data_IF_500884851229
#
_entry.id   IF_500884851229
#
_cell.length_a   1.000
_cell.length_b   1.000
_cell.length_c   1.000
_cell.angle_alpha   90.00
_cell.angle_beta   90.00
_cell.angle_gamma   90.00
#
_symmetry.space_group_name_H-M   'P 1'
#
loop_
_entity.id
_entity.type
_entity.pdbx_description
1 polymer ?
#
# COMPACT_ATOMS: atom_id res chain seq x y z
N UNK A 1 -54.43 14.26 -5.64
CA UNK A 1 -52.89 14.39 -4.82
C UNK A 1 -51.94 14.34 -5.72
N UNK A 2 -51.76 15.77 -6.53
CA UNK A 2 -51.05 16.30 -7.14
C UNK A 2 -49.98 17.58 -6.75
N UNK A 3 -50.62 18.06 -4.80
CA UNK A 3 -49.84 18.81 -4.46
C UNK A 3 -48.40 18.24 -3.62
N UNK A 4 -48.56 17.57 -2.85
CA UNK A 4 -47.68 16.79 -2.43
C UNK A 4 -46.35 16.40 -2.96
N UNK A 5 -46.34 15.60 -4.79
CA UNK A 5 -45.05 15.26 -5.10
C UNK A 5 -43.83 16.55 -5.15
N UNK A 6 -44.84 17.90 -5.78
CA UNK A 6 -43.81 19.00 -6.08
C UNK A 6 -42.91 19.67 -4.73
N UNK A 7 -43.43 19.52 -3.33
CA UNK A 7 -42.98 19.66 -2.31
C UNK A 7 -41.85 19.05 -1.46
N UNK A 8 -42.12 17.99 -2.05
CA UNK A 8 -40.88 16.79 -1.58
C UNK A 8 -39.61 16.87 -2.34
N UNK A 9 -39.88 17.19 -3.69
CA UNK A 9 -39.00 17.37 -5.09
C UNK A 9 -38.00 19.25 -4.87
N UNK A 10 -38.91 19.93 -3.89
CA UNK A 10 -38.49 20.68 -3.97
C UNK A 10 -37.90 20.84 -1.96
N UNK A 11 -38.05 20.14 -1.56
CA UNK A 11 -37.27 19.70 -0.57
C UNK A 11 -35.94 19.04 -0.79
N UNK A 12 -36.22 18.03 -1.28
CA UNK A 12 -35.00 17.09 -1.91
C UNK A 12 -33.59 17.80 -2.56
N UNK A 13 -34.50 19.10 -3.44
CA UNK A 13 -33.70 19.87 -4.06
C UNK A 13 -32.85 20.66 -2.93
N UNK A 14 -33.55 21.19 -1.97
CA UNK A 14 -32.65 21.96 -1.61
C UNK A 14 -31.72 21.58 -0.35
N UNK A 15 -31.86 20.00 -0.09
CA UNK A 15 -30.98 19.21 0.36
C UNK A 15 -29.55 19.14 -0.57
N UNK A 16 -29.97 18.53 -1.73
CA UNK A 16 -28.97 18.31 -2.34
C UNK A 16 -28.11 19.79 -2.55
N UNK A 17 -28.68 21.00 -2.26
CA UNK A 17 -28.32 21.70 -2.83
C UNK A 17 -27.11 22.32 -1.40
N UNK A 18 -27.95 22.13 -0.26
CA UNK A 18 -27.28 22.66 0.93
C UNK A 18 -26.01 21.74 1.44
N UNK A 19 -26.07 20.59 0.75
CA UNK A 19 -24.97 18.97 0.98
C UNK A 19 -24.08 19.42 0.28
N UNK A 20 -24.03 19.62 -1.02
CA UNK A 20 -23.54 20.23 -2.50
C UNK A 20 -22.54 21.73 -1.61
N UNK A 21 -23.16 22.75 -1.07
CA UNK A 21 -22.77 23.60 -0.18
C UNK A 21 -21.09 23.53 0.83
N UNK A 22 -21.95 22.49 1.27
CA UNK A 22 -21.59 22.90 2.66
C UNK A 22 -20.42 21.78 2.26
N UNK A 23 -20.32 20.65 1.18
CA UNK A 23 -18.85 19.66 1.05
C UNK A 23 -18.22 20.69 -0.26
N UNK A 24 -18.95 21.80 -0.48
CA UNK A 24 -17.82 22.71 -1.12
C UNK A 24 -17.37 24.02 -0.40
N UNK A 25 -17.50 24.20 0.35
CA UNK A 25 -17.05 24.62 1.41
C UNK A 25 -16.11 24.25 2.59
N UNK A 26 -16.36 22.86 2.92
CA UNK A 26 -15.75 22.11 3.72
C UNK A 26 -14.58 21.62 2.46
N UNK A 27 -14.36 21.67 1.21
CA UNK A 27 -13.42 21.58 0.41
C UNK A 27 -12.36 22.69 -0.15
N UNK A 28 -13.01 24.22 0.35
CA UNK A 28 -12.92 25.63 0.14
C UNK A 28 -11.52 25.73 1.51
N UNK A 29 -12.23 24.95 2.33
CA UNK A 29 -11.57 25.07 4.26
C UNK A 29 -10.82 24.13 4.13
N UNK A 30 -10.75 22.89 3.67
CA UNK A 30 -9.86 21.82 3.25
C UNK A 30 -8.76 22.16 2.80
N UNK A 31 -8.47 23.46 1.12
CA UNK A 31 -7.64 24.16 1.47
C UNK A 31 -6.72 24.38 2.00
N UNK A 32 -6.26 23.79 3.58
CA UNK A 32 -4.86 23.76 3.57
C UNK A 32 -4.04 23.30 2.53
N UNK A 33 -3.37 24.63 2.24
CA UNK A 33 -2.34 25.08 1.13
C UNK A 33 -1.37 23.73 1.04
N UNK A 34 -1.53 22.74 0.23
CA UNK A 34 -0.05 22.09 0.47
C UNK A 34 0.85 22.75 0.74
N UNK A 35 1.80 21.66 1.28
CA UNK A 35 3.45 22.73 1.58
C UNK A 35 3.63 23.24 0.41
N UNK A 36 4.13 23.91 -0.23
CA UNK A 36 4.58 25.11 -1.20
C UNK A 36 5.53 23.87 -1.13
N UNK A 37 6.03 23.05 -2.61
CA UNK A 37 6.92 22.32 -2.66
C UNK A 37 7.40 22.98 -3.94
N UNK A 38 8.62 23.44 -4.10
CA UNK A 38 9.70 23.91 -5.51
C UNK A 38 9.34 23.48 -6.45
N UNK A 39 8.74 23.76 -7.37
CA UNK A 39 8.47 23.88 -8.83
C UNK A 39 10.21 23.04 -9.14
N UNK A 40 10.28 21.87 -9.32
CA UNK A 40 11.86 21.53 -10.10
C UNK A 40 11.92 21.87 -11.49
N UNK A 41 12.89 22.40 -12.34
CA UNK A 41 13.38 22.21 -13.59
C UNK A 41 13.05 20.65 -13.93
N UNK A 42 12.89 21.06 -15.82
CA UNK A 42 12.81 19.49 -15.84
C UNK A 42 13.81 18.48 -16.37
N UNK A 43 14.94 18.70 -15.94
CA UNK A 43 16.30 18.23 -15.97
C UNK A 43 16.36 18.23 -14.66
N UNK A 44 15.85 18.40 -13.40
CA UNK A 44 16.11 17.87 -12.49
C UNK A 44 15.01 16.90 -12.25
N UNK A 45 13.50 16.96 -12.81
CA UNK A 45 12.53 15.55 -12.57
C UNK A 45 13.12 14.48 -13.49
N UNK A 46 13.80 14.85 -14.88
CA UNK A 46 14.50 13.40 -15.27
C UNK A 46 15.44 13.14 -14.86
N UNK A 47 15.57 13.70 -14.04
CA UNK A 47 17.33 13.04 -12.91
C UNK A 47 16.55 12.30 -11.76
N UNK A 48 15.65 12.67 -10.77
CA UNK A 48 14.86 12.19 -10.41
C UNK A 48 13.92 10.60 -10.82
N UNK A 49 13.35 10.82 -11.81
CA UNK A 49 12.24 9.77 -12.32
C UNK A 49 13.18 9.24 -12.67
N UNK A 50 14.82 8.80 -13.55
CA UNK A 50 15.14 8.32 -13.92
C UNK A 50 15.92 7.21 -13.06
N UNK A 51 16.34 7.98 -11.47
CA UNK A 51 16.86 8.19 -10.26
C UNK A 51 15.81 6.32 -9.65
N UNK A 52 14.36 7.44 -9.60
CA UNK A 52 13.42 6.65 -8.49
C UNK A 52 12.11 5.50 -9.19
N UNK A 53 12.45 5.20 -10.43
CA UNK A 53 11.95 4.76 -11.88
C UNK A 53 11.82 3.39 -11.40
N UNK A 54 11.15 2.86 -10.83
CA UNK A 54 11.03 0.80 -11.32
C UNK A 54 10.92 0.70 -12.30
N UNK A 55 12.20 -0.02 -12.95
CA UNK A 55 11.69 -0.49 -14.36
C UNK A 55 10.66 -2.27 -13.95
N UNK A 56 10.29 -2.37 -14.87
CA UNK A 56 9.35 -3.30 -15.27
C UNK A 56 10.51 -4.79 -15.16
N UNK A 57 11.95 -4.68 -15.60
CA UNK A 57 12.44 -5.89 -14.93
C UNK A 57 13.27 -5.59 -13.76
N UNK A 58 12.83 -4.46 -13.14
CA UNK A 58 13.93 -4.41 -11.72
C UNK A 58 12.16 -4.96 -10.63
N UNK A 59 11.37 -4.54 -10.84
CA UNK A 59 10.04 -5.19 -10.19
C UNK A 59 9.59 -6.37 -9.84
N UNK A 60 10.42 -7.28 -10.80
CA UNK A 60 10.24 -8.66 -10.04
C UNK A 60 11.72 -9.31 -9.66
N UNK A 61 12.53 -8.78 -8.81
CA UNK A 61 13.41 -9.12 -8.08
C UNK A 61 12.96 -9.16 -6.44
N UNK A 62 12.86 -10.08 -6.25
CA UNK A 62 12.48 -10.64 -4.90
C UNK A 62 13.50 -10.11 -3.95
N UNK A 63 13.75 -9.09 -3.36
CA UNK A 63 15.07 -8.50 -2.84
C UNK A 63 15.42 -8.83 -1.63
N UNK A 64 14.16 -9.24 -0.49
CA UNK A 64 14.02 -9.57 0.26
C UNK A 64 13.75 -11.21 0.37
N UNK A 65 14.79 -11.72 1.65
CA UNK A 65 15.38 -12.93 1.85
C UNK A 65 14.61 -13.63 3.17
N UNK A 66 13.92 -14.68 3.47
CA UNK A 66 13.73 -15.13 5.03
C UNK A 66 14.87 -16.80 4.66
N UNK A 67 14.91 -16.80 6.51
CA UNK A 67 15.39 -18.42 6.50
C UNK A 67 14.18 -19.33 6.88
N UNK A 68 14.38 -20.48 5.90
CA UNK A 68 13.24 -21.56 6.30
C UNK A 68 14.04 -22.90 5.92
N UNK A 69 13.28 -23.97 6.14
CA UNK A 69 13.67 -25.26 6.50
C UNK A 69 13.92 -25.91 4.56
N UNK A 70 14.97 -26.84 4.92
CA UNK A 70 15.62 -27.16 3.62
C UNK A 70 14.24 -28.19 3.00
N UNK A 71 13.04 -27.74 2.42
CA UNK A 71 12.16 -28.71 2.02
C UNK A 71 11.77 -28.65 1.19
N UNK A 72 10.14 -29.07 0.33
CA UNK A 72 9.37 -28.84 -0.69
C UNK A 72 8.45 -28.10 -0.15
N UNK A 73 7.99 -26.75 -0.34
CA UNK A 73 6.37 -26.01 -0.72
C UNK A 73 5.85 -25.64 -1.69
N UNK A 74 4.43 -25.99 -1.41
CA UNK A 74 3.36 -26.18 -2.10
C UNK A 74 3.19 -24.46 -2.76
N UNK A 75 3.44 -23.75 -3.73
CA UNK A 75 3.05 -22.61 -4.07
C UNK A 75 1.50 -22.77 -4.63
N UNK A 76 0.92 -21.64 -4.79
CA UNK A 76 -0.53 -21.25 -5.03
C UNK A 76 -0.17 -20.16 -5.90
N UNK A 77 -1.23 -20.03 -7.02
CA UNK A 77 -1.54 -18.60 -7.75
C UNK A 77 -2.97 -18.23 -7.97
N UNK A 78 -2.86 -17.05 -7.55
CA UNK A 78 -4.65 -16.36 -7.33
C UNK A 78 -4.30 -14.51 -6.55
N UNK A 79 -5.17 -13.96 -6.71
CA UNK A 79 -5.25 -12.75 -6.43
C UNK A 79 -5.97 -12.78 -5.06
N UNK A 80 -4.94 -12.48 -4.13
CA UNK A 80 -4.82 -11.86 -2.78
C UNK A 80 -5.45 -10.88 -2.11
N UNK A 81 -6.42 -10.47 -3.18
CA UNK A 81 -7.16 -9.05 -3.45
C UNK A 81 -8.43 -9.15 -2.53
N UNK A 82 -9.15 -10.48 -2.32
CA UNK A 82 -10.20 -10.41 -1.36
C UNK A 82 -10.20 -11.72 -0.63
N UNK A 83 -10.04 -12.89 -1.49
CA UNK A 83 -10.36 -14.07 -0.14
C UNK A 83 -8.96 -14.79 -0.68
N UNK A 84 -8.06 -15.62 0.23
CA UNK A 84 -7.33 -16.46 0.43
C UNK A 84 -8.34 -18.13 -0.27
N UNK A 85 -9.54 -18.00 -0.42
CA UNK A 85 -10.21 -19.25 -1.17
C UNK A 85 -9.90 -19.28 -2.00
N UNK A 86 -9.76 -18.57 -3.18
CA UNK A 86 -9.10 -18.18 -4.41
C UNK A 86 -7.87 -18.70 -5.06
N UNK A 87 -6.66 -19.46 -3.73
CA UNK A 87 -5.92 -19.56 -4.50
C UNK A 87 -5.91 -21.30 -5.04
N UNK A 88 -5.84 -20.79 -6.37
CA UNK A 88 -5.34 -22.56 -6.89
C UNK A 88 -4.03 -22.64 -7.13
N UNK A 89 -3.68 -24.13 -6.28
CA UNK A 89 -2.69 -24.97 -6.27
C UNK A 89 -1.72 -24.93 -7.55
N UNK A 90 -0.46 -24.21 -8.02
CA UNK A 90 0.04 -24.44 -9.18
C UNK A 90 1.09 -25.54 -9.09
N UNK A 91 1.57 -25.83 -8.08
CA UNK A 91 3.27 -26.79 -7.89
C UNK A 91 3.93 -26.67 -6.69
N UNK A 92 5.01 -27.39 -6.77
CA UNK A 92 5.73 -27.36 -5.90
C UNK A 92 6.87 -26.73 -5.81
N UNK A 93 7.66 -26.13 -5.08
CA UNK A 93 9.15 -25.80 -4.61
C UNK A 93 9.92 -26.30 -3.63
N UNK A 94 11.47 -26.95 -4.35
CA UNK A 94 12.40 -27.57 -3.41
C UNK A 94 13.25 -26.18 -3.29
N UNK A 95 13.43 -25.75 -1.51
CA UNK A 95 14.22 -24.59 -1.11
C UNK A 95 15.23 -25.75 -0.49
N UNK A 96 16.22 -25.31 -1.20
CA UNK A 96 18.26 -25.59 -1.02
C UNK A 96 18.84 -24.23 -0.30
N UNK A 97 19.41 -24.47 0.72
CA UNK A 97 20.06 -23.29 0.57
C UNK A 97 19.63 -22.33 1.79
N UNK A 98 18.62 -23.47 2.85
CA UNK A 98 17.53 -22.57 3.80
C UNK A 98 16.91 -21.49 3.47
N UNK A 99 16.79 -20.66 2.47
CA UNK A 99 16.91 -19.54 2.15
C UNK A 99 15.50 -19.32 1.19
N UNK A 100 14.67 -18.48 1.13
CA UNK A 100 13.51 -18.16 0.17
C UNK A 100 13.59 -17.15 0.30
N UNK A 101 13.25 -16.33 -1.03
CA UNK A 101 13.62 -15.07 -1.54
C UNK A 101 11.84 -14.71 -1.90
N UNK A 102 11.39 -13.48 -1.21
CA UNK A 102 10.31 -12.90 -1.38
C UNK A 102 10.01 -11.46 -2.20
N UNK A 103 8.88 -10.92 -1.97
CA UNK A 103 8.71 -9.29 -2.28
C UNK A 103 7.68 -8.54 -1.49
N UNK A 104 6.60 -9.54 -0.86
CA UNK A 104 6.14 -9.23 0.20
C UNK A 104 5.62 -10.17 1.08
N UNK A 105 4.57 -10.34 2.24
CA UNK A 105 4.09 -11.06 2.72
C UNK A 105 2.33 -10.76 3.19
N UNK A 106 1.89 -11.58 3.47
CA UNK A 106 0.01 -11.07 3.97
C UNK A 106 0.28 -12.04 5.96
N UNK A 107 -0.29 -11.58 6.58
CA UNK A 107 -0.58 -11.39 7.76
C UNK A 107 -2.25 -11.30 7.61
N UNK A 108 -2.67 -12.24 8.34
CA UNK A 108 -3.82 -12.51 8.71
C UNK A 108 -4.40 -13.31 10.22
N UNK A 109 -5.66 -12.91 10.57
CA UNK A 109 -5.92 -13.66 12.32
C UNK A 109 -5.10 -15.02 12.40
N UNK A 110 -5.57 -16.10 11.23
CA UNK A 110 -5.07 -17.22 11.37
C UNK A 110 -3.70 -18.09 10.41
N UNK A 111 -3.21 -16.98 9.67
CA UNK A 111 -2.55 -17.51 8.49
C UNK A 111 -1.34 -16.62 8.13
N UNK A 112 -0.36 -16.94 7.84
CA UNK A 112 0.29 -16.04 7.22
C UNK A 112 1.01 -16.47 5.66
N UNK A 113 1.56 -15.39 4.58
CA UNK A 113 1.07 -16.22 2.94
C UNK A 113 2.81 -15.21 2.84
N UNK A 114 3.43 -15.84 2.00
CA UNK A 114 4.56 -15.55 1.45
C UNK A 114 4.35 -15.22 0.05
N UNK A 115 4.65 -14.47 -0.60
CA UNK A 115 4.71 -13.67 -1.66
C UNK A 115 6.06 -13.80 -2.49
N UNK A 116 5.83 -14.41 -3.22
CA UNK A 116 7.60 -14.39 -4.56
C UNK A 116 7.12 -14.47 -5.65
N UNK A 117 8.27 -14.86 -6.70
CA UNK A 117 8.22 -14.84 -8.19
C UNK A 117 8.88 -15.92 -8.49
N UNK A 118 7.52 -17.40 -9.14
CA UNK A 118 8.78 -18.59 -9.70
C UNK A 118 8.16 -18.98 -11.42
N UNK A 119 9.09 -19.09 -11.80
CA UNK A 119 9.10 -18.90 -13.69
C UNK A 119 8.16 -17.13 -13.98
N UNK A 120 8.94 -16.46 -13.56
CA UNK A 120 8.16 -15.12 -13.93
C UNK A 120 6.75 -14.93 -13.35
N UNK A 121 5.85 -16.02 -12.65
CA UNK A 121 4.96 -15.83 -12.37
C UNK A 121 4.63 -15.57 -10.62
N UNK A 122 3.91 -14.48 -10.32
CA UNK A 122 3.41 -14.11 -9.01
C UNK A 122 2.88 -15.91 -8.41
N UNK A 123 3.84 -15.75 -7.55
CA UNK A 123 3.38 -17.27 -6.32
C UNK A 123 2.76 -16.89 -5.23
N UNK A 124 2.57 -17.59 -4.45
CA UNK A 124 1.91 -17.35 -2.60
C UNK A 124 2.32 -18.77 -2.55
N UNK A 125 2.82 -18.68 -1.15
CA UNK A 125 3.72 -20.22 -0.27
C UNK A 125 2.94 -19.97 0.95
N UNK A 126 1.99 -20.95 1.52
CA UNK A 126 1.21 -20.43 2.73
C UNK A 126 2.56 -20.83 4.26
N UNK A 127 3.21 -19.68 4.90
CA UNK A 127 4.27 -19.76 5.49
C UNK A 127 4.10 -18.69 6.46
N UNK A 128 4.84 -18.43 7.72
CA UNK A 128 4.78 -17.82 8.41
C UNK A 128 5.62 -16.73 8.16
N UNK A 129 5.28 -15.62 8.32
CA UNK A 129 5.93 -13.88 8.06
C UNK A 129 6.90 -13.87 8.75
N UNK A 130 7.88 -13.62 8.10
CA UNK A 130 9.22 -13.40 8.76
C UNK A 130 10.00 -12.25 9.80
N UNK A 131 8.63 -11.87 10.60
CA UNK A 131 8.71 -11.22 11.68
C UNK A 131 8.48 -12.23 12.77
N UNK A 132 8.98 -11.52 13.90
CA UNK A 132 9.09 -12.51 15.36
C UNK A 132 7.61 -12.56 15.58
N UNK A 133 6.93 -13.25 16.63
CA UNK A 133 5.57 -13.13 17.23
C UNK A 133 4.97 -12.02 17.81
N UNK A 134 6.09 -11.34 18.38
CA UNK A 134 5.91 -10.40 19.12
C UNK A 134 5.54 -9.12 18.04
N UNK A 135 6.18 -8.51 16.99
CA UNK A 135 5.70 -7.85 16.11
C UNK A 135 4.33 -8.44 15.71
N UNK A 136 4.05 -9.55 15.40
CA UNK A 136 3.17 -10.11 14.67
C UNK A 136 1.96 -10.24 15.52
N UNK A 137 1.63 -9.53 16.57
CA UNK A 137 1.09 -9.54 17.82
C UNK A 137 0.64 -7.69 17.82
N UNK A 138 1.61 -7.33 17.83
CA UNK A 138 1.60 -5.71 17.57
C UNK A 138 1.25 -5.18 16.72
N UNK A 139 1.72 -5.86 15.36
CA UNK A 139 0.34 -5.87 14.42
C UNK A 139 -1.22 -6.11 14.05
N UNK A 140 -1.36 -7.14 14.54
CA UNK A 140 -2.88 -7.80 14.89
C UNK A 140 -3.40 -6.66 15.37
N UNK A 141 -2.89 -6.40 16.41
CA UNK A 141 -4.21 -5.41 17.67
C UNK A 141 -4.12 -4.23 17.11
N UNK A 142 -3.26 -3.66 16.24
CA UNK A 142 -3.31 -2.39 15.76
C UNK A 142 -4.12 -2.08 14.53
N UNK A 143 -4.35 -3.50 13.73
CA UNK A 143 -4.71 -3.18 12.05
C UNK A 143 -5.83 -3.83 11.82
N UNK A 144 -5.81 -5.14 12.92
CA UNK A 144 -6.97 -6.41 12.53
C UNK A 144 -7.88 -6.35 13.38
N UNK A 145 -8.25 -5.12 14.17
CA UNK A 145 -9.53 -5.12 15.05
C UNK A 145 -10.34 -5.36 14.02
N UNK A 146 -11.67 -5.70 14.44
CA UNK A 146 -13.26 -5.30 13.51
C UNK A 146 -13.05 -6.35 12.36
N UNK A 147 -13.17 -7.59 12.07
CA UNK A 147 -13.75 -8.18 11.10
C UNK A 147 -12.58 -8.10 9.75
N UNK A 148 -11.61 -7.98 9.77
CA UNK A 148 -10.57 -7.24 9.02
C UNK A 148 -9.86 -8.55 8.19
N UNK A 149 -10.07 -8.99 7.28
CA UNK A 149 -9.47 -10.17 6.45
C UNK A 149 -7.54 -10.34 6.57
N UNK A 150 -7.24 -9.10 6.27
CA UNK A 150 -5.74 -9.31 6.36
C UNK A 150 -4.93 -8.35 5.71
N UNK A 151 -3.98 -8.31 6.16
CA UNK A 151 -3.14 -6.86 5.90
C UNK A 151 -1.86 -7.19 5.19
N UNK A 152 -1.26 -6.15 3.97
CA UNK A 152 -0.02 -6.86 2.85
C UNK A 152 0.79 -6.37 3.56
N UNK A 153 2.02 -6.41 3.65
CA UNK A 153 3.00 -5.79 3.84
C UNK A 153 4.52 -5.69 2.99
N UNK A 154 4.97 -4.36 3.00
CA UNK A 154 5.70 -4.28 2.48
C UNK A 154 7.45 -4.10 2.97
N UNK A 155 8.32 -5.16 2.95
CA UNK A 155 9.54 -4.78 4.15
C UNK A 155 10.33 -3.73 2.94
N UNK A 156 11.20 -2.66 4.21
CA UNK A 156 12.60 -2.31 3.62
C UNK A 156 13.58 -3.38 4.02
N UNK A 157 14.74 -3.15 3.30
CA UNK A 157 16.15 -3.40 3.50
C UNK A 157 16.20 -3.43 5.21
N UNK A 158 15.83 -2.86 5.97
CA UNK A 158 16.18 -3.18 7.20
C UNK A 158 14.39 -3.78 7.44
N UNK A 159 14.88 -5.18 7.94
CA UNK A 159 12.85 -5.91 7.79
C UNK A 159 12.38 -5.18 8.97
N UNK A 160 12.97 -4.66 10.18
CA UNK A 160 12.07 -4.08 11.20
C UNK A 160 11.33 -2.30 10.41
N UNK A 161 11.78 -2.14 9.81
CA UNK A 161 10.75 -0.75 8.97
C UNK A 161 9.97 -1.36 7.88
N UNK A 162 8.62 -1.53 7.84
CA UNK A 162 7.35 -2.03 6.93
C UNK A 162 6.57 -0.68 5.88
N UNK A 163 6.41 -1.16 5.21
CA UNK A 163 4.69 -0.42 4.54
C UNK A 163 3.25 -1.20 4.82
N UNK A 164 2.72 -0.87 5.59
CA UNK A 164 1.33 -1.92 5.62
C UNK A 164 0.58 -1.12 4.91
N UNK A 165 0.14 -1.84 4.15
CA UNK A 165 -1.24 -1.52 3.29
C UNK A 165 -2.54 -2.48 4.00
N UNK A 166 -3.11 -1.40 4.59
CA UNK A 166 -4.65 -1.81 5.46
C UNK A 166 -5.55 -1.67 3.95
N UNK A 167 -5.91 -2.67 3.04
CA UNK A 167 -7.04 -2.78 2.01
C UNK A 167 -8.55 -2.20 2.59
N UNK A 168 -8.82 -2.32 3.80
CA UNK A 168 -10.14 -2.21 4.22
C UNK A 168 -10.83 -0.18 4.37
N UNK A 169 -9.41 0.42 4.14
CA UNK A 169 -9.23 2.13 4.50
C UNK A 169 -8.52 2.91 3.45
N UNK A 170 -9.69 3.62 2.76
CA UNK A 170 -9.04 4.70 1.59
C UNK A 170 -8.12 5.26 2.36
N UNK A 171 -7.15 5.10 1.28
CA UNK A 171 -5.91 5.34 1.82
C UNK A 171 -5.22 4.30 3.09
N UNK A 172 -5.60 3.42 3.71
CA UNK A 172 -4.88 2.32 4.31
C UNK A 172 -3.55 1.96 4.11
N UNK A 173 -2.53 3.08 4.11
CA UNK A 173 -1.32 3.24 4.36
C UNK A 173 -0.36 3.94 5.16
N UNK A 174 1.15 2.56 5.75
CA UNK A 174 1.16 3.21 7.19
C UNK A 174 2.80 2.84 7.12
N UNK A 175 3.56 3.48 7.41
CA UNK A 175 5.07 3.24 8.19
C UNK A 175 5.03 2.83 9.32
N UNK A 176 5.96 1.81 9.68
CA UNK A 176 5.52 1.02 10.38
C UNK A 176 7.02 0.80 10.97
N UNK A 177 7.33 1.31 12.22
CA UNK A 177 8.90 0.31 12.93
C UNK A 177 8.79 -0.18 14.17
N UNK A 178 8.93 -1.51 13.54
CA UNK A 178 8.31 -2.61 14.72
C UNK A 178 9.44 -2.70 15.84
N UNK A 179 10.56 -2.03 15.71
CA UNK A 179 11.63 -2.20 17.13
C UNK A 179 11.04 -1.33 18.03
N UNK A 180 10.24 0.32 17.47
CA UNK A 180 10.15 1.06 18.24
C UNK A 180 8.87 0.90 18.17
N UNK A 181 7.72 0.30 18.26
CA UNK A 181 6.05 0.21 17.87
C UNK A 181 5.83 1.62 17.54
N UNK A 182 6.77 2.30 16.48
CA UNK A 182 6.06 3.67 16.34
C UNK A 182 5.30 2.81 14.40
N UNK A 183 4.24 4.08 14.46
CA UNK A 183 3.39 3.87 13.32
C UNK A 183 2.84 5.88 13.01
N UNK A 184 2.89 5.52 11.74
CA UNK A 184 3.19 6.46 10.98
C UNK A 184 1.76 6.57 9.55
N UNK A 185 1.03 7.23 9.83
CA UNK A 185 -0.29 7.28 8.42
C UNK A 185 0.67 8.32 7.60
N UNK A 186 0.29 7.52 5.98
CA UNK A 186 0.70 8.31 4.60
C UNK A 186 -0.36 9.22 4.62
N UNK A 187 -0.15 10.34 4.72
CA UNK A 187 -1.23 11.58 5.13
C UNK A 187 -1.67 11.97 3.54
N UNK A 188 -2.50 12.25 2.77
CA UNK A 188 -2.87 12.49 1.29
C UNK A 188 -2.48 14.04 0.82
N UNK A 189 -1.61 14.65 0.15
CA UNK A 189 -1.38 15.84 0.31
C UNK A 189 -2.73 16.82 -0.18
N UNK A 190 -3.30 15.99 -0.43
CA UNK A 190 -4.22 16.66 -1.23
C UNK A 190 -5.58 15.94 -1.20
N UNK A 191 -6.54 15.84 -0.36
CA UNK A 191 -7.64 15.21 -0.89
C UNK A 191 -8.59 16.00 -1.88
N UNK A 192 -9.21 15.13 -2.99
CA UNK A 192 -9.61 13.73 -2.84
C UNK A 192 -8.65 12.65 -3.54
N UNK A 193 -7.58 12.94 -3.54
CA UNK A 193 -6.08 12.19 -4.14
C UNK A 193 -6.31 10.81 -2.99
N UNK A 194 -5.77 9.71 -3.65
CA UNK A 194 -5.83 8.59 -3.28
C UNK A 194 -4.87 8.09 -3.56
N UNK A 195 -3.96 8.06 -2.45
CA UNK A 195 -2.73 6.96 -2.83
C UNK A 195 -2.96 5.50 -3.14
N UNK A 196 -2.16 5.52 -3.52
CA UNK A 196 -2.00 3.88 -4.06
C UNK A 196 -0.83 3.73 -3.58
N UNK A 197 0.00 3.16 -2.60
CA UNK A 197 1.43 2.91 -2.09
C UNK A 197 1.79 1.53 -2.44
N UNK A 198 2.88 1.53 -3.03
CA UNK A 198 2.82 1.48 -4.72
C UNK A 198 3.53 0.68 -5.41
N UNK A 199 5.32 0.71 -4.97
CA UNK A 199 6.10 -0.05 -4.87
C UNK A 199 7.30 0.11 -3.97
N UNK A 200 8.48 -0.79 -3.39
CA UNK A 200 9.63 -0.42 -2.70
C UNK A 200 10.58 -0.56 -3.38
N UNK A 201 11.15 0.88 -4.10
CA UNK A 201 12.37 0.48 -4.90
C UNK A 201 13.65 -0.49 -3.56
N UNK A 202 13.66 -1.31 -3.59
CA UNK A 202 15.14 -1.56 -2.43
C UNK A 202 16.22 -1.46 -3.17
N UNK A 203 16.80 -0.90 -3.92
CA UNK A 203 18.39 -0.42 -4.21
C UNK A 203 18.53 1.57 -4.07
N UNK A 204 17.37 1.87 -3.63
CA UNK A 204 17.64 3.46 -3.16
C UNK A 204 16.84 2.75 -1.54
N UNK A 205 16.46 1.89 -1.29
CA UNK A 205 15.85 1.61 -0.30
C UNK A 205 14.65 2.79 0.31
N UNK A 206 13.88 3.02 -0.76
CA UNK A 206 12.86 3.98 -0.57
C UNK A 206 11.60 3.40 -1.13
N UNK A 207 10.44 3.90 -0.65
CA UNK A 207 9.08 3.67 -1.17
C UNK A 207 8.24 4.44 -1.89
N UNK A 208 7.76 4.20 -3.08
CA UNK A 208 7.59 5.05 -4.29
C UNK A 208 5.76 5.22 -3.89
N UNK A 209 4.82 5.92 -3.90
CA UNK A 209 3.99 6.22 -2.97
C UNK A 209 3.08 6.96 -4.95
N UNK A 210 1.81 6.46 -5.73
CA UNK A 210 1.04 6.90 -6.55
C UNK A 210 0.06 7.65 -6.14
N UNK A 211 -0.36 9.15 -6.26
CA UNK A 211 -1.23 9.74 -6.07
C UNK A 211 -1.80 9.95 -7.16
N UNK A 212 -3.39 9.59 -7.34
CA UNK A 212 -3.97 9.90 -8.45
C UNK A 212 -5.61 10.70 -7.74
N UNK A 213 -6.39 11.02 -8.69
CA UNK A 213 -7.40 11.52 -8.18
C UNK A 213 -8.40 12.43 -9.78
N UNK A 214 -9.50 12.11 -9.69
CA UNK A 214 -10.30 12.73 -10.96
C UNK A 214 -9.95 14.25 -11.13
N UNK A 215 -9.31 14.60 -10.81
CA UNK A 215 -8.95 16.93 -10.42
C UNK A 215 -7.20 16.69 -10.35
N UNK A 216 -6.63 15.81 -10.16
CA UNK A 216 -5.02 16.09 -9.95
C UNK A 216 -3.94 14.85 -11.03
N UNK A 217 -3.39 15.97 -11.60
CA UNK A 217 -1.95 15.13 -12.02
C UNK A 217 -1.30 14.44 -11.36
N UNK A 218 -1.64 13.02 -11.90
CA UNK A 218 -0.63 11.98 -11.36
C UNK A 218 0.64 12.21 -11.16
N UNK A 219 0.84 11.77 -9.68
CA UNK A 219 2.53 12.19 -9.17
C UNK A 219 2.82 10.79 -8.73
N UNK A 220 4.23 10.44 -8.61
CA UNK A 220 4.73 9.67 -7.67
C UNK A 220 5.36 10.51 -6.80
N UNK A 221 5.17 9.64 -5.27
CA UNK A 221 5.51 10.38 -4.08
C UNK A 221 6.44 9.53 -3.63
N UNK A 222 7.80 10.11 -3.48
CA UNK A 222 9.03 9.20 -2.88
C UNK A 222 9.42 9.39 -1.19
N UNK A 223 9.39 8.36 -0.39
CA UNK A 223 9.57 8.29 0.77
C UNK A 223 10.73 7.52 1.30
N UNK A 224 11.75 8.08 2.31
CA UNK A 224 12.76 6.92 2.98
C UNK A 224 12.11 5.57 4.26
N UNK A 225 12.67 4.85 4.48
CA UNK A 225 12.39 3.63 5.23
C UNK A 225 11.57 4.20 6.36
N UNK A 226 12.15 5.65 7.12
CA UNK A 226 10.71 6.59 8.00
C UNK A 226 9.72 6.94 7.95
N UNK A 227 9.68 6.97 6.29
CA UNK A 227 8.31 7.71 6.02
C UNK A 227 8.40 9.05 5.89
N UNK A 228 9.63 9.75 5.78
CA UNK A 228 10.18 11.16 5.44
C UNK A 228 9.91 11.23 4.17
N UNK A 229 9.14 12.31 3.72
CA UNK A 229 9.00 12.37 1.90
C UNK A 229 10.42 13.11 1.66
N UNK A 230 10.59 12.62 0.74
CA UNK A 230 11.88 12.93 -0.22
C UNK A 230 11.66 13.96 -1.45
N UNK A 231 10.80 13.32 -2.67
CA UNK A 231 10.69 14.36 -3.38
C UNK A 231 9.27 13.70 -4.18
N UNK A 232 8.79 14.28 -5.08
CA UNK A 232 7.59 13.87 -5.96
C UNK A 232 7.64 14.21 -7.56
N UNK A 233 7.57 13.52 -8.47
CA UNK A 233 7.53 13.51 -10.05
C UNK A 233 6.46 13.60 -10.53
N UNK A 234 6.27 13.90 -11.90
CA UNK A 234 5.31 13.68 -12.96
C UNK A 234 5.54 11.90 -13.17
N UNK A 235 4.39 11.36 -13.80
CA UNK A 235 4.44 9.77 -13.92
C UNK A 235 5.24 10.03 -15.41
#
# INVERSE_FOLDING_TARGET
>A
MKKSHKYILGILASIVIIIGVNIFEYYEKEKKTPPKYPKLSSKQEKVLKAKYKISDSDSIKCNSSMYVENKTYDYYTGPLRNDIDDLKWQGNLNVTDNKLFYITYVITHTDDYIITYINNNQCVIKLKAPISEDDRKFLLNNFLYNNMAKMIIYPFNNPKKIILHNPNEINGYYFVDLSSKNIKKIDSPQPPARYHCVDINYKENVAVAYASGTFITPYNYVFDEDGNFICRYEE
#
